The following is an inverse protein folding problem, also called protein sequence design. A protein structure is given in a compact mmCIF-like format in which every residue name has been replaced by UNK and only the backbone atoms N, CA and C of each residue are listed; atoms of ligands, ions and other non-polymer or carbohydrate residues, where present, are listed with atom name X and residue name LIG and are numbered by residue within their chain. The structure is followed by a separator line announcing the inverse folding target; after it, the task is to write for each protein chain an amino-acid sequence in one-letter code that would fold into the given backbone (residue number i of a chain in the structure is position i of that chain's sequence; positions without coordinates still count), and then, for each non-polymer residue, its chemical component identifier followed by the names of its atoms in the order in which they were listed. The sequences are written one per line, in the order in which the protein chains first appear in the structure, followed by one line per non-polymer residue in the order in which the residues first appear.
data_IF_103540823143
#
_entry.id   IF_103540823143
#
_cell.length_a   1.000
_cell.length_b   1.000
_cell.length_c   1.000
_cell.angle_alpha   90.00
_cell.angle_beta   90.00
_cell.angle_gamma   90.00
#
_symmetry.space_group_name_H-M   'P 1'
#
loop_
_entity.id
_entity.type
_entity.pdbx_description
1 polymer ?
#
# COMPACT_ATOMS: atom_id res chain seq x y z
N UNK A 1 -17.31 3.16 17.51
CA UNK A 1 -16.03 2.48 17.07
C UNK A 1 -15.77 1.55 15.66
N UNK A 2 -14.80 2.34 15.21
CA UNK A 2 -14.46 2.34 13.56
C UNK A 2 -14.28 1.06 13.16
N UNK A 3 -14.83 0.63 11.91
CA UNK A 3 -14.94 -0.88 10.69
C UNK A 3 -14.10 0.12 9.41
N UNK A 4 -13.27 -0.63 9.11
CA UNK A 4 -12.78 -0.56 7.73
C UNK A 4 -13.06 -1.49 6.85
N UNK A 5 -13.61 -1.31 5.72
CA UNK A 5 -14.09 -2.67 4.69
C UNK A 5 -13.01 -2.04 3.24
N UNK A 6 -12.23 -3.40 3.05
CA UNK A 6 -12.18 -3.20 1.77
C UNK A 6 -12.41 -3.99 0.67
N UNK A 7 -12.88 -3.82 -0.22
CA UNK A 7 -12.94 -4.32 -1.41
C UNK A 7 -12.17 -4.03 -2.51
N UNK A 8 -11.53 -5.69 -3.03
CA UNK A 8 -10.78 -5.18 -4.75
C UNK A 8 -11.27 -6.24 -5.91
N UNK A 9 -11.46 -5.39 -6.72
CA UNK A 9 -11.56 -6.66 -7.99
C UNK A 9 -10.78 -6.18 -9.16
N UNK A 10 -9.83 -7.27 -9.71
CA UNK A 10 -8.88 -6.87 -11.13
C UNK A 10 -9.88 -6.62 -12.06
N UNK A 11 -9.73 -5.75 -13.19
CA UNK A 11 -10.29 -6.00 -14.27
C UNK A 11 -9.60 -6.43 -14.90
N UNK A 12 -10.32 -7.40 -16.13
CA UNK A 12 -9.35 -8.28 -17.20
C UNK A 12 -9.55 -7.69 -18.36
N UNK A 13 -8.06 -7.59 -19.54
CA UNK A 13 -8.49 -7.21 -20.26
C UNK A 13 -9.28 -8.14 -21.38
N UNK A 14 -10.39 -7.79 -22.00
CA UNK A 14 -10.69 -8.10 -23.37
C UNK A 14 -10.14 -7.34 -24.06
N UNK A 15 -9.28 -7.64 -25.13
CA UNK A 15 -9.87 -6.92 -26.84
C UNK A 15 -10.85 -7.76 -27.22
N UNK A 16 -11.96 -6.85 -27.52
CA UNK A 16 -13.06 -7.28 -28.54
C UNK A 16 -11.93 -7.98 -30.02
N UNK A 17 -11.84 -8.91 -29.66
CA UNK A 17 -12.06 -9.35 -31.79
C UNK A 17 -12.39 -8.81 -32.87
N UNK A 18 -12.12 -7.75 -33.02
CA UNK A 18 -12.25 -7.12 -33.91
C UNK A 18 -11.77 -7.44 -35.43
N UNK A 19 -11.86 -8.58 -36.06
CA UNK A 19 -10.76 -8.57 -37.40
C UNK A 19 -10.32 -7.71 -37.59
N UNK A 20 -9.17 -8.71 -37.63
CA UNK A 20 -7.68 -7.42 -38.56
C UNK A 20 -7.49 -6.20 -38.23
N UNK A 21 -7.23 -6.22 -37.16
CA UNK A 21 -5.94 -4.88 -37.16
C UNK A 21 -5.37 -5.00 -35.57
N UNK A 22 -3.82 -5.30 -35.42
CA UNK A 22 -3.06 -5.15 -34.59
C UNK A 22 -3.43 -5.20 -32.70
N UNK A 23 -3.32 -5.74 -32.14
CA UNK A 23 -3.52 -5.76 -30.76
C UNK A 23 -2.58 -4.85 -30.30
N UNK A 24 -3.04 -3.67 -29.24
CA UNK A 24 -2.67 -2.49 -28.93
C UNK A 24 -2.83 -2.73 -27.66
N UNK A 25 -1.56 -3.33 -27.05
CA UNK A 25 -1.89 -2.86 -25.54
C UNK A 25 -2.24 -1.59 -24.65
N UNK A 26 -2.88 -1.00 -24.18
CA UNK A 26 -3.12 0.00 -24.06
C UNK A 26 -1.90 0.41 -23.15
N UNK A 27 -1.74 1.67 -23.66
CA UNK A 27 -0.37 1.98 -22.65
C UNK A 27 -1.24 2.35 -21.17
N UNK A 28 -0.53 2.57 -20.16
CA UNK A 28 -0.97 2.85 -18.93
C UNK A 28 -1.52 3.98 -18.93
N UNK A 29 -1.08 5.38 -19.18
CA UNK A 29 -1.79 6.58 -19.51
C UNK A 29 -3.21 6.38 -20.19
N UNK A 30 -3.55 5.49 -21.38
CA UNK A 30 -4.95 5.34 -22.06
C UNK A 30 -5.65 4.80 -21.00
N UNK A 31 -5.25 3.41 -20.54
CA UNK A 31 -6.16 2.99 -19.26
C UNK A 31 -6.61 4.04 -18.35
N UNK A 32 -5.52 4.72 -17.59
CA UNK A 32 -5.84 5.48 -16.78
C UNK A 32 -6.95 6.93 -17.38
N UNK A 33 -7.40 7.15 -18.49
CA UNK A 33 -7.82 7.88 -18.86
C UNK A 33 -9.39 7.24 -19.32
N UNK A 34 -9.24 6.33 -19.81
CA UNK A 34 -10.54 5.47 -19.80
C UNK A 34 -11.25 5.14 -18.47
N UNK A 35 -10.82 4.69 -17.14
CA UNK A 35 -10.71 4.47 -15.59
C UNK A 35 -11.20 6.26 -15.45
N UNK A 36 -11.12 6.91 -16.24
CA UNK A 36 -11.26 7.83 -15.05
C UNK A 36 -12.45 8.59 -15.11
N UNK A 37 -13.53 8.56 -15.97
CA UNK A 37 -14.74 8.37 -15.86
C UNK A 37 -15.69 7.60 -15.03
N UNK A 38 -15.25 6.40 -14.70
CA UNK A 38 -15.38 5.65 -13.58
C UNK A 38 -14.78 5.66 -11.80
N UNK A 39 -13.93 6.77 -11.53
CA UNK A 39 -13.37 7.05 -10.88
C UNK A 39 -14.27 8.19 -9.89
N UNK A 40 -14.66 8.96 -11.22
CA UNK A 40 -15.03 10.32 -10.96
C UNK A 40 -16.64 10.04 -10.35
N UNK A 41 -16.95 8.83 -11.40
CA UNK A 41 -18.38 8.33 -10.32
C UNK A 41 -18.21 8.16 -9.24
N UNK A 42 -17.24 7.08 -8.82
CA UNK A 42 -16.81 6.81 -7.14
C UNK A 42 -17.01 7.56 -6.67
N UNK A 43 -16.28 8.66 -6.79
CA UNK A 43 -15.88 9.75 -5.91
C UNK A 43 -17.24 10.36 -4.84
N UNK A 44 -18.16 10.30 -6.01
CA UNK A 44 -19.76 10.74 -5.22
C UNK A 44 -20.21 9.53 -4.73
N UNK A 45 -19.41 8.57 -4.54
CA UNK A 45 -20.37 7.94 -3.49
C UNK A 45 -20.05 8.24 -2.10
N UNK A 46 -21.31 8.24 -1.21
CA UNK A 46 -21.19 9.11 -0.16
C UNK A 46 -20.76 7.96 0.98
N UNK A 47 -19.53 8.39 1.47
CA UNK A 47 -19.02 6.96 2.83
C UNK A 47 -18.41 6.15 2.38
N UNK A 48 -18.19 5.82 0.69
CA UNK A 48 -16.91 5.15 0.83
C UNK A 48 -15.67 6.36 -0.50
N UNK A 49 -14.69 5.41 -0.14
CA UNK A 49 -13.59 5.96 -1.32
C UNK A 49 -13.12 4.97 -2.56
N UNK A 50 -12.88 5.10 -3.36
CA UNK A 50 -12.04 4.54 -4.47
C UNK A 50 -10.77 4.62 -4.27
N UNK A 51 -9.55 3.70 -4.66
CA UNK A 51 -8.60 4.03 -4.97
C UNK A 51 -8.04 2.98 -6.41
N UNK A 52 -7.34 3.36 -6.98
CA UNK A 52 -7.16 3.00 -8.59
C UNK A 52 -5.44 2.67 -8.44
N UNK A 53 -5.05 1.14 -8.70
CA UNK A 53 -3.37 0.66 -8.71
C UNK A 53 -3.77 -0.04 -9.83
N UNK A 54 -3.19 0.42 -11.55
CA UNK A 54 -3.21 0.00 -12.73
C UNK A 54 -4.64 -0.64 -12.73
N UNK A 55 -5.04 -1.78 -13.00
CA UNK A 55 -6.57 -2.85 -13.38
C UNK A 55 -7.07 -2.88 -11.96
N UNK A 56 -6.64 -3.12 -10.57
CA UNK A 56 -7.14 -3.02 -8.84
C UNK A 56 -7.66 -2.21 -8.91
N UNK A 57 -9.27 -1.91 -9.05
CA UNK A 57 -9.89 -0.87 -8.03
C UNK A 57 -9.87 -1.48 -6.38
N UNK A 58 -9.45 -0.82 -5.90
CA UNK A 58 -10.02 -1.03 -4.32
C UNK A 58 -11.16 0.27 -3.47
N UNK A 59 -12.20 -0.43 -3.08
CA UNK A 59 -12.59 0.04 -2.41
C UNK A 59 -12.64 0.04 -0.68
N UNK A 60 -12.82 1.14 0.15
CA UNK A 60 -12.67 1.57 1.26
C UNK A 60 -13.76 2.05 2.07
N UNK A 61 -14.23 1.85 2.97
CA UNK A 61 -15.40 2.63 3.58
C UNK A 61 -15.08 2.12 5.05
N UNK A 62 -15.86 3.53 5.54
CA UNK A 62 -15.94 3.60 7.06
C UNK A 62 -17.34 3.49 8.04
N UNK A 63 -17.27 2.65 8.96
CA UNK A 63 -18.70 2.39 9.52
C UNK A 63 -18.47 1.76 11.32
N UNK A 64 -19.76 2.29 11.63
CA UNK A 64 -20.13 1.87 13.01
C UNK A 64 -20.07 0.45 13.19
N UNK A 65 -19.83 -0.57 12.10
CA UNK A 65 -19.90 -1.96 12.30
C UNK A 65 -19.83 -2.61 10.39
N UNK A 66 -19.62 -3.65 10.38
CA UNK A 66 -19.22 -4.37 8.93
C UNK A 66 -20.77 -4.46 8.02
N UNK A 67 -22.29 -3.86 9.07
CA UNK A 67 -23.21 -4.14 8.00
C UNK A 67 -23.23 -2.66 7.35
N UNK A 68 -22.74 -1.56 8.28
CA UNK A 68 -23.13 -0.11 8.26
C UNK A 68 -21.80 -0.35 6.62
N UNK A 69 -20.53 -0.38 6.79
CA UNK A 69 -19.48 -0.55 5.78
C UNK A 69 -20.02 -1.13 4.37
N UNK A 70 -20.68 -2.21 4.56
CA UNK A 70 -20.85 -3.39 3.60
C UNK A 70 -22.15 -2.18 2.88
N UNK A 71 -23.12 -1.49 3.47
CA UNK A 71 -24.33 -0.74 3.00
C UNK A 71 -23.56 0.35 2.08
N UNK A 72 -22.38 1.16 2.75
CA UNK A 72 -21.33 2.21 2.08
C UNK A 72 -20.67 1.27 1.32
N UNK A 73 -19.77 0.45 0.81
CA UNK A 73 -19.26 -0.47 -0.35
C UNK A 73 -20.33 -0.56 -1.62
N UNK A 74 -20.93 -1.13 -0.59
CA UNK A 74 -22.29 -1.85 -2.01
C UNK A 74 -22.66 -0.59 -3.51
N UNK A 75 -22.94 0.48 -3.36
CA UNK A 75 -23.36 1.57 -4.16
C UNK A 75 -22.29 1.49 -5.13
N UNK A 76 -21.30 1.40 -4.75
CA UNK A 76 -19.65 1.52 -5.44
C UNK A 76 -19.49 0.68 -6.24
N UNK A 77 -19.76 -0.53 -5.34
CA UNK A 77 -19.40 -2.36 -6.22
C UNK A 77 -20.79 -2.33 -7.29
N UNK A 78 -22.04 -1.89 -6.91
CA UNK A 78 -23.20 -1.87 -8.75
C UNK A 78 -22.48 -0.88 -10.01
N UNK A 79 -22.06 0.18 -9.07
CA UNK A 79 -21.32 1.27 -10.56
C UNK A 79 -20.19 0.35 -11.35
N UNK A 80 -19.45 -0.16 -10.44
CA UNK A 80 -18.34 -0.99 -10.59
C UNK A 80 -18.61 -2.16 -12.13
N UNK A 81 -20.10 -2.67 -11.27
CA UNK A 81 -20.60 -3.50 -12.38
C UNK A 81 -20.92 -3.07 -13.19
N UNK A 82 -21.88 -2.09 -13.15
CA UNK A 82 -22.75 -1.62 -14.07
C UNK A 82 -21.41 -0.97 -15.59
N UNK A 83 -20.40 -0.44 -15.39
CA UNK A 83 -19.83 0.01 -15.63
C UNK A 83 -19.00 -1.00 -16.89
N UNK A 84 -18.77 -2.03 -15.83
CA UNK A 84 -17.51 -2.92 -16.55
C UNK A 84 -19.04 -4.13 -17.66
N UNK A 85 -20.26 -3.90 -17.17
CA UNK A 85 -21.28 -4.80 -18.16
C UNK A 85 -21.41 -3.70 -19.43
N UNK A 86 -20.94 -2.03 -19.23
CA UNK A 86 -21.26 -1.17 -20.71
C UNK A 86 -20.10 -1.12 -21.47
N UNK A 87 -18.79 -1.39 -20.63
CA UNK A 87 -17.88 -1.17 -21.41
C UNK A 87 -16.62 -2.47 -21.63
N UNK A 88 -17.29 -3.94 -21.55
CA UNK A 88 -16.67 -5.02 -21.75
C UNK A 88 -15.30 -5.67 -20.89
N UNK A 89 -15.09 -5.08 -20.00
CA UNK A 89 -13.80 -5.66 -19.29
C UNK A 89 -14.57 -6.31 -18.09
N UNK A 90 -13.75 -7.97 -18.10
CA UNK A 90 -14.45 -8.79 -16.96
C UNK A 90 -14.10 -8.33 -16.14
N UNK A 91 -14.92 -8.91 -14.96
CA UNK A 91 -14.18 -8.66 -13.39
C UNK A 91 -13.71 -10.03 -13.20
N UNK A 92 -12.53 -10.08 -12.67
CA UNK A 92 -12.03 -11.37 -12.04
C UNK A 92 -12.46 -11.49 -10.68
N UNK A 93 -13.14 -13.14 -10.70
CA UNK A 93 -14.20 -13.18 -9.54
C UNK A 93 -12.95 -14.34 -8.38
N UNK A 94 -11.62 -14.97 -9.40
CA UNK A 94 -11.20 -15.01 -8.36
C UNK A 94 -9.84 -14.28 -7.18
N UNK A 95 -9.62 -12.92 -7.82
CA UNK A 95 -8.62 -12.35 -7.10
C UNK A 95 -9.46 -11.20 -6.50
N UNK A 96 -10.97 -11.35 -6.17
CA UNK A 96 -11.44 -10.77 -5.06
C UNK A 96 -11.56 -10.78 -3.91
N UNK A 97 -11.29 -9.86 -2.57
CA UNK A 97 -11.08 -9.80 -1.23
C UNK A 97 -12.12 -9.11 -1.13
N UNK A 98 -12.79 -9.35 -0.06
CA UNK A 98 -13.38 -8.41 0.86
C UNK A 98 -13.27 -8.52 2.38
N UNK A 99 -12.73 -7.81 3.16
CA UNK A 99 -12.40 -7.93 4.49
C UNK A 99 -12.58 -6.85 5.39
N UNK A 100 -12.75 -6.83 6.83
CA UNK A 100 -13.41 -5.93 7.83
C UNK A 100 -12.23 -6.31 8.59
N UNK A 101 -11.41 -4.46 8.90
CA UNK A 101 -10.52 -4.21 9.84
C UNK A 101 -11.05 -3.46 10.65
N UNK A 102 -10.10 -3.27 11.84
CA UNK A 102 -10.66 -2.72 13.37
C UNK A 102 -9.42 -2.10 14.04
N UNK A 103 -9.62 -1.26 14.66
CA UNK A 103 -8.27 -0.37 15.57
C UNK A 103 -8.56 -0.39 16.82
N UNK A 104 -9.92 -1.05 17.21
CA UNK A 104 -9.97 -1.44 18.28
C UNK A 104 -10.04 -3.01 19.05
N UNK A 105 -9.37 -2.96 20.08
CA UNK A 105 -9.00 -4.20 20.83
C UNK A 105 -10.05 -5.28 21.44
N UNK A 106 -10.80 -4.45 21.92
CA UNK A 106 -12.27 -5.35 22.33
C UNK A 106 -12.34 -5.99 21.68
N UNK A 107 -12.66 -7.87 22.41
CA UNK A 107 -13.56 -8.40 21.74
C UNK A 107 -14.83 -8.46 21.80
N UNK A 108 -15.24 -8.18 20.67
CA UNK A 108 -16.89 -8.60 20.31
C UNK A 108 -16.81 -9.64 19.26
N UNK A 109 -17.81 -10.64 19.42
CA UNK A 109 -17.48 -11.94 18.71
C UNK A 109 -17.48 -11.55 16.91
N UNK A 110 -16.75 -12.08 16.68
CA UNK A 110 -16.99 -12.51 15.21
C UNK A 110 -18.11 -13.02 14.95
N UNK A 111 -19.13 -12.12 14.60
CA UNK A 111 -20.17 -12.69 13.70
C UNK A 111 -21.14 -11.43 13.27
N UNK A 112 -21.08 -11.22 11.89
CA UNK A 112 -21.60 -10.47 11.11
C UNK A 112 -21.04 -10.57 9.82
N UNK A 113 -20.60 -11.63 9.38
CA UNK A 113 -20.33 -12.20 8.19
C UNK A 113 -21.29 -11.16 6.55
N UNK A 114 -21.10 -9.89 6.06
CA UNK A 114 -21.98 -9.65 5.10
C UNK A 114 -21.66 -10.32 4.07
N UNK A 115 -22.42 -10.75 3.00
CA UNK A 115 -22.28 -10.43 1.83
C UNK A 115 -22.74 -9.37 0.80
N UNK A 116 -21.61 -9.00 0.00
CA UNK A 116 -21.81 -7.45 -0.88
C UNK A 116 -21.97 -8.70 -2.14
N UNK A 117 -23.31 -8.14 -3.31
CA UNK A 117 -23.49 -7.78 -4.74
C UNK A 117 -22.56 -7.67 -5.63
N UNK A 118 -21.46 -8.44 -6.32
CA UNK A 118 -20.67 -7.80 -7.27
C UNK A 118 -21.13 -8.84 -8.71
N UNK A 119 -21.65 -7.75 -9.74
CA UNK A 119 -22.36 -9.09 -10.78
C UNK A 119 -23.55 -9.78 -10.24
N UNK A 120 -22.71 -10.73 -11.03
CA UNK A 120 -23.62 -12.01 -10.80
C UNK A 120 -23.41 -13.10 -9.45
N UNK A 121 -21.60 -12.18 -8.75
CA UNK A 121 -21.55 -13.13 -8.22
C UNK A 121 -21.59 -12.72 -6.24
N UNK A 122 -21.46 -13.29 -5.22
CA UNK A 122 -21.13 -12.92 -3.87
C UNK A 122 -19.81 -12.46 -3.67
N UNK A 123 -19.55 -11.14 -2.89
CA UNK A 123 -18.26 -11.16 -2.40
C UNK A 123 -18.56 -11.16 -0.43
N UNK A 124 -18.05 -11.70 0.27
CA UNK A 124 -18.21 -12.70 1.54
C UNK A 124 -17.12 -11.38 2.19
N UNK A 125 -17.44 -10.53 2.75
CA UNK A 125 -17.01 -9.95 3.84
C UNK A 125 -16.23 -10.75 4.78
N UNK A 126 -14.80 -11.25 5.18
CA UNK A 126 -14.36 -11.80 6.08
C UNK A 126 -13.24 -11.31 6.97
N UNK A 127 -13.22 -11.53 8.09
CA UNK A 127 -12.84 -10.92 9.31
C UNK A 127 -11.37 -11.25 9.25
N UNK A 128 -10.42 -11.49 7.94
CA UNK A 128 -8.87 -12.48 7.96
C UNK A 128 -8.27 -11.61 7.27
N UNK A 129 -6.86 -11.51 7.56
CA UNK A 129 -6.31 -11.01 6.66
C UNK A 129 -6.29 -11.15 4.92
N UNK A 130 -6.03 -9.72 4.23
CA UNK A 130 -5.94 -9.72 2.67
C UNK A 130 -4.94 -9.21 2.70
N UNK A 131 -4.29 -9.61 1.47
CA UNK A 131 -3.40 -9.04 0.21
C UNK A 131 -4.05 -7.93 -0.54
N UNK A 132 -2.94 -6.52 -0.46
CA UNK A 132 -3.45 -5.27 -1.00
C UNK A 132 -2.13 -5.00 -1.37
N UNK A 133 -1.73 -4.65 -2.95
CA UNK A 133 -0.18 -4.22 -3.40
C UNK A 133 0.79 -5.11 -2.68
N UNK A 134 0.96 -6.28 -2.77
CA UNK A 134 2.18 -7.04 -1.87
C UNK A 134 1.99 -6.94 -0.20
N UNK A 135 1.16 -6.20 0.10
CA UNK A 135 1.20 -6.15 1.56
C UNK A 135 0.04 -7.16 2.19
N UNK A 136 0.26 -7.86 3.59
CA UNK A 136 -0.70 -8.45 4.42
C UNK A 136 -1.54 -7.58 5.05
N UNK A 137 -2.43 -7.44 4.70
CA UNK A 137 -3.19 -6.04 5.89
C UNK A 137 -3.89 -6.96 6.71
N UNK A 138 -3.47 -7.22 7.62
CA UNK A 138 -4.21 -7.84 9.04
C UNK A 138 -5.42 -7.34 9.98
N UNK A 139 -6.16 -8.24 10.18
CA UNK A 139 -7.56 -7.57 11.15
C UNK A 139 -7.16 -6.57 11.86
N UNK A 140 -6.30 -5.90 12.54
CA UNK A 140 -5.84 -4.92 13.73
C UNK A 140 -5.30 -3.92 13.07
N UNK A 141 -4.98 -3.60 11.91
CA UNK A 141 -3.73 -2.82 11.08
C UNK A 141 -2.55 -3.18 12.15
N UNK A 142 -2.30 -3.79 12.82
CA UNK A 142 -0.82 -3.73 13.14
C UNK A 142 0.02 -3.95 12.16
N UNK A 143 -0.15 -4.64 11.02
CA UNK A 143 1.29 -4.89 9.73
C UNK A 143 1.96 -5.24 10.11
N UNK A 144 2.07 -6.63 11.50
CA UNK A 144 2.76 -7.29 11.95
C UNK A 144 3.44 -8.24 10.79
N UNK A 145 2.76 -8.33 9.44
CA UNK A 145 3.32 -9.77 8.33
C UNK A 145 4.09 -8.51 7.97
N UNK A 146 4.07 -7.70 7.66
CA UNK A 146 5.28 -6.58 6.99
C UNK A 146 6.25 -6.26 7.68
N UNK A 147 6.06 -5.96 8.88
CA UNK A 147 7.39 -5.84 10.23
C UNK A 147 8.24 -7.09 9.76
N UNK A 148 7.73 -8.29 9.90
CA UNK A 148 7.73 -9.35 9.51
C UNK A 148 9.06 -9.63 8.53
N UNK A 149 8.53 -9.34 7.13
CA UNK A 149 9.38 -9.24 5.96
C UNK A 149 10.29 -8.13 6.00
N UNK A 150 9.71 -7.00 6.26
CA UNK A 150 11.01 -6.14 6.53
C UNK A 150 12.16 -6.39 7.61
N UNK A 151 11.89 -7.31 8.13
CA UNK A 151 12.79 -8.08 9.21
C UNK A 151 13.89 -9.19 8.78
N UNK A 152 12.77 -9.62 7.98
CA UNK A 152 13.35 -10.86 6.86
C UNK A 152 14.93 -10.33 6.12
N UNK A 153 13.89 -8.94 5.16
CA UNK A 153 15.20 -8.49 4.43
C UNK A 153 15.93 -7.62 5.31
N UNK A 154 15.91 -7.44 6.58
CA UNK A 154 16.92 -6.48 7.46
C UNK A 154 17.94 -7.65 7.47
N UNK A 155 18.05 -8.31 7.71
CA UNK A 155 19.11 -9.84 8.04
C UNK A 155 19.71 -9.64 6.75
N UNK A 156 19.33 -9.94 5.77
CA UNK A 156 19.66 -10.29 4.08
C UNK A 156 20.73 -8.93 4.00
N UNK A 157 20.17 -8.09 3.82
CA UNK A 157 20.64 -6.44 3.73
C UNK A 157 22.10 -6.13 4.51
N UNK A 158 21.94 -6.32 6.35
CA UNK A 158 22.91 -6.37 7.19
C UNK A 158 24.40 -7.32 6.26
N UNK A 159 24.06 -8.52 5.72
CA UNK A 159 24.89 -9.37 5.16
C UNK A 159 25.46 -8.76 4.25
N UNK A 160 25.15 -8.44 3.20
CA UNK A 160 25.58 -7.71 1.90
C UNK A 160 26.19 -6.33 2.55
N UNK A 161 25.69 -5.77 3.34
CA UNK A 161 26.51 -4.37 3.98
C UNK A 161 27.73 -4.98 4.26
N UNK A 162 28.16 -5.40 5.23
CA UNK A 162 28.87 -6.26 5.80
C UNK A 162 30.18 -6.96 4.84
N UNK A 163 29.94 -7.39 3.59
CA UNK A 163 30.31 -7.78 2.43
C UNK A 163 31.53 -6.95 2.07
N UNK A 164 30.34 -5.61 1.71
CA UNK A 164 30.52 -4.34 0.74
C UNK A 164 32.20 -3.76 1.67
N UNK A 165 31.37 -3.68 3.13
CA UNK A 165 32.59 -2.88 4.19
C UNK A 165 33.52 -3.99 4.37
N UNK A 166 33.48 -5.35 3.97
CA UNK A 166 34.59 -5.94 4.25
C UNK A 166 35.89 -5.82 2.92
N UNK A 167 35.23 -5.52 1.88
CA UNK A 167 35.73 -5.19 0.40
C UNK A 167 36.30 -3.85 0.40
N UNK A 168 36.69 -2.95 1.81
CA UNK A 168 37.31 -2.08 1.75
C UNK A 168 36.45 -0.62 1.32
N UNK A 169 35.53 -0.78 1.00
CA UNK A 169 34.34 0.50 0.33
C UNK A 169 34.80 1.63 0.95
N UNK A 170 34.72 2.55 0.69
CA UNK A 170 34.61 4.22 1.29
C UNK A 170 33.44 4.27 2.23
N UNK A 171 33.59 5.61 3.07
CA UNK A 171 32.17 6.00 3.64
C UNK A 171 31.27 6.45 3.19
N UNK A 172 31.91 6.81 1.72
CA UNK A 172 30.79 7.26 0.61
C UNK A 172 29.85 6.03 -0.49
N UNK A 173 30.91 5.60 -0.85
CA UNK A 173 30.36 4.41 -0.98
C UNK A 173 29.04 3.67 -0.25
N UNK A 174 29.84 3.23 0.86
CA UNK A 174 28.74 2.51 1.86
C UNK A 174 27.42 3.27 2.20
N UNK A 175 27.42 5.09 2.08
CA UNK A 175 26.33 5.35 2.52
C UNK A 175 25.46 5.68 1.36
N UNK A 176 26.05 5.45 0.03
CA UNK A 176 25.23 5.74 -1.37
C UNK A 176 24.34 4.03 -0.81
N UNK A 177 25.36 2.69 -0.81
CA UNK A 177 24.10 1.33 -0.74
C UNK A 177 23.35 1.17 0.20
N UNK A 178 23.66 1.80 1.32
CA UNK A 178 22.26 1.85 2.88
C UNK A 178 21.37 2.96 1.88
N UNK A 179 21.78 3.90 1.24
CA UNK A 179 20.70 4.58 0.56
C UNK A 179 19.76 3.69 -0.29
N UNK A 180 20.41 3.48 -1.73
CA UNK A 180 20.01 3.00 -2.35
C UNK A 180 19.06 1.61 -2.68
N UNK A 181 20.16 0.64 -1.81
CA UNK A 181 19.90 -0.99 -2.12
C UNK A 181 19.23 -0.94 -0.65
N UNK A 182 19.55 -0.53 0.83
CA UNK A 182 19.29 -1.20 1.73
C UNK A 182 17.50 0.13 2.11
N UNK A 183 17.39 1.16 1.97
CA UNK A 183 16.63 1.91 2.12
C UNK A 183 15.33 1.20 1.26
N UNK A 184 16.14 1.21 0.25
CA UNK A 184 15.00 0.91 -0.96
C UNK A 184 14.11 -1.07 -0.76
N UNK A 185 14.58 -1.88 -0.23
CA UNK A 185 14.28 -2.58 0.45
C UNK A 185 13.43 -2.52 1.85
N UNK A 186 13.74 -2.06 2.57
CA UNK A 186 13.76 -2.11 4.42
C UNK A 186 12.42 -0.83 4.76
N UNK A 187 12.35 0.04 3.13
CA UNK A 187 11.30 1.20 3.55
C UNK A 187 10.43 1.29 2.05
N UNK A 188 10.45 0.03 1.47
CA UNK A 188 9.20 -0.36 0.31
C UNK A 188 7.81 -0.12 1.08
N UNK A 189 6.77 0.78 0.65
CA UNK A 189 5.74 0.82 1.05
C UNK A 189 5.63 1.14 2.45
N UNK A 190 6.77 1.43 2.80
CA UNK A 190 6.73 2.08 4.16
C UNK A 190 6.33 3.38 4.94
N UNK A 191 6.00 4.57 3.94
CA UNK A 191 5.31 5.87 4.07
C UNK A 191 3.97 5.52 4.11
N UNK A 192 2.98 4.21 3.20
CA UNK A 192 1.79 3.95 3.87
C UNK A 192 1.43 3.66 5.16
N UNK A 193 2.54 2.71 5.86
CA UNK A 193 2.09 1.48 6.86
C UNK A 193 2.87 2.22 8.48
N UNK A 194 3.99 2.87 8.08
CA UNK A 194 4.40 3.31 9.09
C UNK A 194 3.65 4.30 10.19
N UNK A 195 2.99 5.13 9.78
CA UNK A 195 1.93 5.92 10.66
C UNK A 195 1.31 4.95 11.69
N UNK A 196 1.10 3.39 10.68
CA UNK A 196 0.16 2.68 11.67
C UNK A 196 0.35 1.85 12.43
N UNK A 197 1.87 1.49 12.31
CA UNK A 197 2.57 0.28 13.00
C UNK A 197 2.66 0.61 14.81
N UNK A 198 2.43 -0.44 15.54
CA UNK A 198 2.11 -0.10 16.86
C UNK A 198 4.10 0.15 17.32
N UNK A 199 4.00 1.18 18.41
CA UNK A 199 5.06 1.46 18.97
C UNK A 199 6.65 0.40 18.76
N UNK A 200 5.75 -0.71 19.65
CA UNK A 200 6.92 -1.70 19.65
C UNK A 200 7.52 -2.47 18.28
N UNK A 201 6.77 -2.44 17.51
CA UNK A 201 7.28 -2.56 15.94
C UNK A 201 8.59 -1.69 15.39
N UNK A 202 7.87 -0.49 15.93
CA UNK A 202 8.69 0.69 14.86
C UNK A 202 9.65 0.79 15.70
N UNK A 203 9.95 0.78 17.04
CA UNK A 203 11.29 0.55 17.71
C UNK A 203 12.56 -0.38 17.34
N UNK A 204 11.80 -1.94 17.81
CA UNK A 204 12.37 -2.46 16.83
C UNK A 204 13.02 -2.63 15.39
N UNK A 205 12.24 -2.22 14.83
CA UNK A 205 13.38 -1.18 13.32
C UNK A 205 13.78 -0.07 13.00
N UNK A 206 13.90 0.89 14.37
CA UNK A 206 14.92 2.08 14.79
C UNK A 206 16.26 1.20 15.35
N UNK A 207 16.26 0.47 16.13
CA UNK A 207 17.07 -0.60 16.74
C UNK A 207 17.89 -0.84 15.36
N UNK A 208 17.03 -1.56 14.49
CA UNK A 208 17.66 -2.55 13.22
C UNK A 208 18.28 -1.80 12.41
N UNK A 209 18.06 -0.63 12.23
CA UNK A 209 18.15 0.60 11.31
C UNK A 209 19.73 1.11 12.02
N UNK A 210 19.94 1.74 13.24
CA UNK A 210 21.20 2.10 14.16
C UNK A 210 22.21 1.11 13.66
N UNK A 211 21.70 -0.03 13.81
CA UNK A 211 22.82 -1.65 13.71
C UNK A 211 23.11 -1.40 12.03
N UNK A 212 22.45 -1.12 11.11
CA UNK A 212 23.46 -1.00 9.92
C UNK A 212 24.25 0.41 9.53
N UNK A 213 23.85 1.67 10.78
CA UNK A 213 24.68 2.73 10.31
C UNK A 213 26.30 2.12 11.52
N UNK A 214 25.85 1.15 12.06
CA UNK A 214 27.10 0.91 12.81
C UNK A 214 28.00 0.58 11.92
N UNK A 215 27.46 -0.83 11.25
CA UNK A 215 27.77 -1.17 10.48
C UNK A 215 28.49 -0.56 9.30
N UNK A 216 27.99 0.75 8.69
CA UNK A 216 28.27 1.25 7.54
C UNK A 216 29.92 1.83 7.97
N UNK A 217 29.74 2.45 9.34
CA UNK A 217 30.75 2.83 10.19
C UNK A 217 32.09 2.13 10.13
N UNK A 218 31.88 1.00 10.24
CA UNK A 218 32.76 -0.28 10.49
C UNK A 218 32.73 -0.34 12.34
N UNK A 219 31.43 0.28 13.16
CA UNK A 219 31.60 0.17 14.30
C UNK A 219 31.28 -0.95 15.02
N UNK A 220 31.67 -1.45 16.17
CA UNK A 220 31.40 -2.44 16.92
C UNK A 220 29.70 -2.27 17.54
N UNK A 221 28.93 -3.13 18.00
CA UNK A 221 28.00 -2.91 18.64
C UNK A 221 27.75 -2.08 19.55
N UNK A 222 28.49 -1.82 20.33
CA UNK A 222 29.05 -1.24 22.18
C UNK A 222 29.24 -0.17 22.08
N UNK A 223 29.68 0.60 20.70
CA UNK A 223 29.63 2.35 20.42
C UNK A 223 27.93 2.91 21.18
N UNK A 224 28.12 3.94 22.03
CA UNK A 224 27.25 4.61 22.42
C UNK A 224 25.92 4.94 21.37
N UNK A 225 24.76 4.65 21.83
CA UNK A 225 24.19 4.42 20.99
C UNK A 225 22.93 5.97 20.09
N UNK A 226 23.33 7.32 20.33
CA UNK A 226 22.52 8.02 20.38
C UNK A 226 22.75 9.03 19.28
N UNK A 227 24.08 9.25 18.19
CA UNK A 227 24.11 9.68 17.04
C UNK A 227 24.96 9.19 15.66
N UNK A 228 24.97 8.02 16.12
CA UNK A 228 25.32 7.09 14.80
C UNK A 228 24.83 7.23 13.68
N UNK A 229 23.26 7.02 13.13
CA UNK A 229 23.01 7.70 12.38
C UNK A 229 23.29 9.35 11.70
N UNK A 230 23.83 9.86 12.29
CA UNK A 230 24.14 11.26 12.12
C UNK A 230 25.88 11.24 11.49
N UNK A 231 26.24 10.09 12.26
CA UNK A 231 27.70 10.08 12.03
C UNK A 231 28.12 9.28 10.54
N UNK A 232 26.75 8.45 10.51
CA UNK A 232 26.97 7.87 9.53
C UNK A 232 26.02 8.76 8.10
N UNK A 233 25.82 10.08 8.57
CA UNK A 233 25.78 11.16 7.48
C UNK A 233 23.89 10.58 6.63
N UNK A 234 23.42 10.08 7.47
CA UNK A 234 21.45 10.03 7.72
C UNK A 234 20.82 10.29 9.05
N UNK A 235 19.51 10.50 8.72
CA UNK A 235 18.50 11.37 9.06
C UNK A 235 17.85 9.99 10.27
N UNK A 236 17.58 9.95 11.57
CA UNK A 236 17.18 8.56 12.12
C UNK A 236 16.11 8.16 11.43
N UNK A 237 15.28 7.01 11.57
CA UNK A 237 14.82 6.20 10.67
C UNK A 237 13.15 7.21 10.76
N UNK A 238 12.87 7.15 11.66
CA UNK A 238 11.42 7.90 12.08
C UNK A 238 11.26 9.49 11.43
N UNK A 239 12.48 9.78 11.28
CA UNK A 239 12.24 11.05 10.66
C UNK A 239 12.43 10.89 8.91
N UNK A 240 13.21 10.01 8.28
CA UNK A 240 12.90 9.59 7.17
C UNK A 240 11.36 9.21 6.83
N UNK A 241 10.86 8.25 7.33
CA UNK A 241 9.37 7.92 7.22
C UNK A 241 8.32 8.96 7.28
N UNK A 242 8.69 10.08 8.49
CA UNK A 242 8.02 11.42 8.78
C UNK A 242 7.81 12.34 7.30
N UNK A 243 9.28 12.45 6.76
CA UNK A 243 9.37 13.36 5.52
C UNK A 243 8.69 12.50 4.65
N UNK A 244 8.80 10.89 4.18
CA UNK A 244 8.00 10.66 3.34
C UNK A 244 6.87 10.38 3.03
N UNK A 245 6.28 10.29 4.33
CA UNK A 245 4.38 10.25 4.41
C UNK A 245 3.93 11.75 3.93
N UNK A 246 4.59 12.70 4.76
CA UNK A 246 4.31 13.93 4.59
C UNK A 246 4.72 14.17 3.31
N UNK A 247 5.62 14.01 2.30
CA UNK A 247 5.79 13.85 0.99
C UNK A 247 4.66 13.15 -0.24
N UNK A 248 3.99 12.04 0.33
CA UNK A 248 3.02 11.92 -0.27
C UNK A 248 1.58 12.34 0.43
N UNK A 249 1.51 12.53 1.48
CA UNK A 249 0.17 13.44 1.89
C UNK A 249 0.02 14.51 0.83
N UNK A 250 1.01 15.49 0.51
CA UNK A 250 1.43 17.05 -0.13
C UNK A 250 0.69 16.29 -1.71
N UNK A 251 2.25 15.12 -1.88
CA UNK A 251 1.44 14.97 -3.56
C UNK A 251 -0.18 14.57 -3.76
N UNK A 252 -0.58 13.94 -2.66
CA UNK A 252 -2.16 13.09 -2.75
C UNK A 252 -3.32 14.76 -2.37
N UNK A 253 -3.06 15.99 -1.43
CA UNK A 253 -3.38 17.29 -1.89
C UNK A 253 -3.35 18.14 -2.93
N UNK A 254 -1.83 18.01 -4.04
CA UNK A 254 -1.90 18.53 -4.86
C UNK A 254 -2.84 17.70 -5.99
N UNK A 255 -2.97 16.42 -5.71
CA UNK A 255 -3.65 15.82 -6.95
C UNK A 255 -5.12 15.98 -7.13
N UNK A 256 -5.50 16.17 -5.39
CA UNK A 256 -7.09 16.33 -5.29
C UNK A 256 -7.28 17.54 -5.00
N UNK A 257 -6.36 18.84 -5.00
CA UNK A 257 -7.06 20.34 -5.08
C UNK A 257 -6.91 20.91 -6.86
N UNK A 258 -6.35 19.88 -7.50
CA UNK A 258 -6.20 20.38 -8.51
C UNK A 258 -7.16 20.17 -10.11
N UNK A 259 -8.36 20.52 -10.44
CA UNK A 259 -8.96 20.51 -11.38
C UNK A 259 -8.07 20.90 -12.61
N UNK A 260 -6.63 21.06 -11.79
CA UNK A 260 -5.74 21.71 -13.02
C UNK A 260 -4.58 20.59 -13.03
N UNK A 261 -4.08 19.81 -12.58
CA UNK A 261 -3.19 18.66 -12.63
C UNK A 261 -3.58 17.89 -13.91
N UNK A 262 -4.37 17.93 -14.85
CA UNK A 262 -5.14 17.79 -15.79
C UNK A 262 -4.01 17.84 -16.94
N UNK A 263 -3.45 19.01 -16.66
CA UNK A 263 -2.77 20.13 -17.55
C UNK A 263 -1.38 19.71 -17.65
N UNK A 264 -0.33 18.97 -16.57
CA UNK A 264 0.88 18.26 -16.99
C UNK A 264 0.94 17.60 -17.38
N UNK A 265 -0.07 16.44 -17.70
CA UNK A 265 0.12 14.98 -18.57
C UNK A 265 -0.28 15.49 -20.04
N UNK A 266 -0.75 16.52 -20.33
CA UNK A 266 -0.59 17.30 -21.44
C UNK A 266 0.82 18.54 -22.13
N UNK A 267 1.87 18.30 -21.71
CA UNK A 267 2.90 19.02 -21.45
C UNK A 267 4.41 18.16 -21.64
#
# INVERSE_FOLDING_TARGET
MLWYALANSTLGNNSPQLEHHKAASWDTQRFLYFVDGLLRRLDNVYSASALMYADDPTLVALGAGSRACAAAIQPALSLITKWAAGHNPKINFEKRAAAVFRISSHKRSDEDMVDLHLGSGNLRIQSRPVRLLDNTIDRLLTFGAHAAVASKQATLSRYQLRLVAQAGASHHAMRTFLIGYVHGVTLYNGEAIFPCLAPTFLRNMEVRYRNRCKTSLGLSASTEDTSVCLEANLLPLRKILWLRALTQYERYLCLHDHGGLRSLIYS
#
